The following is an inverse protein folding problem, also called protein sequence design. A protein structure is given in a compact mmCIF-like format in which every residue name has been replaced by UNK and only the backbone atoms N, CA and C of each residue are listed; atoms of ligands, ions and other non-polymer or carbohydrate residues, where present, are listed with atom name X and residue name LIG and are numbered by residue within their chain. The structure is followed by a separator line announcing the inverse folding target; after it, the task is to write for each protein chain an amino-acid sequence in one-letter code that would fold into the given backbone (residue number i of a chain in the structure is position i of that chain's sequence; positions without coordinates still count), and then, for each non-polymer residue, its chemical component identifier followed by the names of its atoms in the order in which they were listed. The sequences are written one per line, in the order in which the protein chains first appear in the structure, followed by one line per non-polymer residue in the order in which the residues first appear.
data_IF_930137999320
#
_entry.id   IF_930137999320
#
_cell.length_a   1.000
_cell.length_b   1.000
_cell.length_c   1.000
_cell.angle_alpha   90.00
_cell.angle_beta   90.00
_cell.angle_gamma   90.00
#
_symmetry.space_group_name_H-M   'P 1'
#
loop_
_entity.id
_entity.type
_entity.pdbx_description
1 polymer ?
#
# COMPACT_ATOMS: atom_id res chain seq x y z
N UNK A 1 -2.92 9.98 17.36
CA UNK A 1 -4.01 10.35 16.28
C UNK A 1 -5.24 10.93 16.49
N UNK A 2 -5.78 11.54 15.55
CA UNK A 2 -7.08 12.24 15.77
C UNK A 2 -8.19 11.68 15.12
N UNK A 3 -9.04 10.67 15.59
CA UNK A 3 -9.94 9.90 15.10
C UNK A 3 -11.37 10.53 15.09
N UNK A 4 -11.53 11.75 15.75
CA UNK A 4 -12.49 12.76 15.95
C UNK A 4 -11.92 13.83 14.69
N UNK A 5 -11.34 14.36 14.38
CA UNK A 5 -11.01 14.81 13.34
C UNK A 5 -10.67 14.90 11.83
N UNK A 6 -10.56 12.97 11.67
CA UNK A 6 -11.06 12.13 10.89
C UNK A 6 -12.68 11.93 10.18
N UNK A 7 -13.10 12.00 11.46
CA UNK A 7 -14.76 12.00 11.44
C UNK A 7 -15.22 12.91 11.11
N UNK A 8 -14.84 13.80 11.48
CA UNK A 8 -15.44 15.83 11.25
C UNK A 8 -15.15 16.04 9.85
N UNK A 9 -13.85 15.44 9.24
CA UNK A 9 -13.86 15.86 7.67
C UNK A 9 -14.09 14.52 6.70
N UNK A 10 -14.71 13.55 7.23
CA UNK A 10 -15.42 12.98 6.55
C UNK A 10 -17.15 13.18 6.18
N UNK A 11 -17.65 13.76 7.28
CA UNK A 11 -18.99 14.92 7.47
C UNK A 11 -19.03 15.59 7.01
N UNK A 12 -17.73 16.92 6.54
CA UNK A 12 -17.52 17.85 5.91
C UNK A 12 -17.93 17.27 4.40
N UNK A 13 -16.95 16.01 4.15
CA UNK A 13 -16.90 15.69 2.29
C UNK A 13 -18.37 15.31 2.22
N UNK A 14 -18.78 14.86 3.33
CA UNK A 14 -20.84 14.11 2.70
C UNK A 14 -21.52 15.46 2.26
N UNK A 15 -21.03 16.28 3.40
CA UNK A 15 -21.78 17.99 3.14
C UNK A 15 -21.77 18.16 1.92
N UNK A 16 -20.43 18.36 1.44
CA UNK A 16 -20.22 18.65 0.05
C UNK A 16 -20.23 18.04 -0.99
N UNK A 17 -20.52 16.97 -0.81
CA UNK A 17 -20.93 15.61 -2.26
C UNK A 17 -22.18 15.24 -2.11
N UNK A 18 -23.23 16.07 -1.08
CA UNK A 18 -24.70 16.11 -0.45
C UNK A 18 -25.08 14.29 -0.15
N UNK A 19 -24.64 13.72 0.25
CA UNK A 19 -24.25 12.34 0.86
C UNK A 19 -25.29 12.07 1.81
N UNK A 20 -26.05 11.30 2.59
CA UNK A 20 -26.86 11.63 3.76
C UNK A 20 -26.44 10.57 4.48
N UNK A 21 -26.16 9.29 3.92
CA UNK A 21 -25.64 8.11 5.09
C UNK A 21 -24.29 7.58 4.87
N UNK A 22 -22.74 6.88 5.00
CA UNK A 22 -22.22 6.41 4.61
C UNK A 22 -21.73 5.02 5.03
N UNK A 23 -21.74 3.91 4.68
CA UNK A 23 -21.42 3.12 5.34
C UNK A 23 -19.91 2.11 5.02
N UNK A 24 -19.31 1.58 5.87
CA UNK A 24 -17.77 1.33 5.92
C UNK A 24 -17.66 -0.04 6.16
N UNK A 25 -17.76 -1.34 5.49
CA UNK A 25 -16.98 -2.31 6.41
C UNK A 25 -15.53 -2.75 6.58
N UNK A 26 -15.48 -3.63 7.25
CA UNK A 26 -13.91 -3.99 7.23
C UNK A 26 -12.97 -3.96 6.32
N UNK A 27 -12.33 -2.41 6.62
CA UNK A 27 -11.18 -2.19 5.17
C UNK A 27 -10.70 -0.80 6.13
N UNK A 28 -9.81 -0.03 5.17
CA UNK A 28 -8.97 0.86 5.25
C UNK A 28 -9.83 1.93 5.73
N UNK A 29 -10.36 2.79 5.66
CA UNK A 29 -11.26 3.46 5.89
C UNK A 29 -12.06 3.72 7.41
N UNK A 30 -12.40 2.27 7.20
CA UNK A 30 -13.12 1.93 8.66
C UNK A 30 -11.95 1.93 9.54
N UNK A 31 -10.84 1.16 9.54
CA UNK A 31 -9.44 1.21 10.20
C UNK A 31 -9.39 2.46 10.39
N UNK A 32 -9.30 3.56 9.94
CA UNK A 32 -8.82 5.10 9.88
C UNK A 32 -9.47 5.42 10.64
N UNK A 33 -10.86 5.05 10.91
CA UNK A 33 -11.42 6.50 11.77
C UNK A 33 -12.10 5.71 12.99
N UNK A 34 -11.55 5.01 13.31
CA UNK A 34 -12.02 3.67 14.47
C UNK A 34 -10.70 3.33 15.11
N UNK A 35 -9.39 3.55 14.85
CA UNK A 35 -8.76 2.81 15.40
C UNK A 35 -8.56 1.19 15.36
N UNK A 36 -10.18 0.47 14.81
CA UNK A 36 -9.81 -0.99 15.14
C UNK A 36 -9.20 -2.01 13.79
N UNK A 37 -7.88 -2.56 14.74
CA UNK A 37 -7.22 -3.50 13.48
C UNK A 37 -7.84 -4.54 13.26
N UNK A 38 -8.64 -4.60 12.24
CA UNK A 38 -9.20 -6.04 11.95
C UNK A 38 -8.62 -6.46 10.56
N UNK A 39 -8.35 -7.75 10.69
CA UNK A 39 -7.98 -8.57 9.60
C UNK A 39 -8.63 -8.49 8.21
N UNK A 40 -8.53 -7.35 7.75
CA UNK A 40 -9.61 -7.17 6.81
C UNK A 40 -8.92 -7.70 5.07
N UNK A 41 -7.32 -7.25 5.63
CA UNK A 41 -6.75 -8.19 4.35
C UNK A 41 -6.79 -9.55 3.84
N UNK A 42 -6.58 -10.59 5.44
CA UNK A 42 -7.01 -12.15 4.78
C UNK A 42 -7.89 -12.52 5.34
N UNK A 43 -9.36 -11.80 5.74
CA UNK A 43 -10.65 -12.31 5.93
C UNK A 43 -11.60 -12.19 4.80
N UNK A 44 -11.22 -14.10 4.80
CA UNK A 44 -12.17 -14.40 3.60
C UNK A 44 -12.75 -15.81 3.78
N UNK A 45 -13.13 -15.46 5.60
CA UNK A 45 -14.26 -16.75 5.82
C UNK A 45 -15.55 -16.31 5.15
N UNK A 46 -16.57 -17.10 5.26
CA UNK A 46 -17.45 -17.11 5.23
C UNK A 46 -18.48 -16.56 5.73
N UNK A 47 -17.76 -16.78 7.44
CA UNK A 47 -18.85 -16.32 8.21
C UNK A 47 -19.39 -14.58 8.36
N UNK A 48 -20.45 -14.80 8.87
CA UNK A 48 -21.26 -13.62 8.25
C UNK A 48 -20.09 -12.41 9.32
N UNK A 49 -19.53 -11.24 8.58
CA UNK A 49 -19.32 -10.59 8.77
C UNK A 49 -20.27 -9.69 9.11
N UNK A 50 -20.18 -8.99 10.91
CA UNK A 50 -20.78 -8.04 11.14
C UNK A 50 -20.49 -7.00 11.36
N UNK A 51 -19.16 -6.71 10.84
CA UNK A 51 -18.80 -5.16 11.90
C UNK A 51 -18.93 -4.27 10.56
N UNK A 52 -19.52 -3.00 10.74
CA UNK A 52 -19.60 -2.15 9.39
C UNK A 52 -20.13 -0.50 10.51
N UNK A 53 -19.69 0.58 9.65
CA UNK A 53 -19.65 1.79 10.69
C UNK A 53 -20.77 1.93 9.59
N UNK A 54 -21.78 2.95 10.17
CA UNK A 54 -22.39 3.89 10.04
C UNK A 54 -22.44 5.43 10.35
N UNK A 55 -21.90 6.09 9.24
CA UNK A 55 -21.85 7.57 9.34
C UNK A 55 -22.49 8.53 8.37
N UNK A 56 -23.66 9.17 9.59
CA UNK A 56 -24.72 9.91 8.89
C UNK A 56 -24.05 11.23 8.55
N UNK A 57 -24.23 12.14 7.65
CA UNK A 57 -24.36 13.28 7.41
C UNK A 57 -23.82 14.02 8.30
N UNK A 58 -24.90 13.97 9.64
CA UNK A 58 -25.00 15.03 10.28
C UNK A 58 -25.75 14.28 11.54
N UNK A 59 -25.14 14.21 12.72
CA UNK A 59 -25.10 13.46 13.88
C UNK A 59 -24.25 12.42 14.17
N UNK A 60 -24.70 11.48 15.18
CA UNK A 60 -23.36 10.15 15.94
C UNK A 60 -23.24 9.00 15.11
N UNK A 61 -22.48 8.83 14.73
CA UNK A 61 -21.65 7.36 14.13
C UNK A 61 -22.54 6.10 14.96
N UNK A 62 -22.88 5.19 14.20
CA UNK A 62 -22.78 3.99 15.01
C UNK A 62 -21.95 2.94 14.34
N UNK A 63 -21.28 2.14 15.46
CA UNK A 63 -20.57 1.04 15.08
C UNK A 63 -21.58 -0.20 15.18
N UNK A 64 -21.65 -1.21 14.23
CA UNK A 64 -21.97 -2.86 14.35
C UNK A 64 -20.87 -3.22 14.25
N UNK A 65 -20.75 -4.09 15.24
CA UNK A 65 -19.33 -5.07 15.62
C UNK A 65 -20.09 -6.56 15.64
N UNK A 66 -19.00 -7.66 15.58
CA UNK A 66 -18.94 -8.79 15.59
C UNK A 66 -18.10 -8.56 16.84
N UNK A 67 -17.16 -8.13 17.36
CA UNK A 67 -16.10 -8.65 18.24
C UNK A 67 -16.48 -7.91 19.51
N UNK A 68 -15.38 -7.79 21.00
CA UNK A 68 -16.54 -7.32 22.11
C UNK A 68 -15.54 -5.97 22.84
N UNK A 69 -14.23 -5.69 21.49
CA UNK A 69 -13.17 -4.89 21.91
C UNK A 69 -13.44 -3.33 20.86
N UNK A 70 -13.17 -2.34 21.35
CA UNK A 70 -12.85 -1.30 20.37
C UNK A 70 -11.84 -0.64 20.36
N UNK A 71 -10.85 -0.03 19.66
CA UNK A 71 -9.66 0.46 19.88
C UNK A 71 -9.54 1.63 21.09
N UNK A 72 -8.62 1.61 21.37
CA UNK A 72 -8.24 2.98 22.69
C UNK A 72 -8.17 4.08 21.84
N UNK A 73 -9.38 5.20 22.06
CA UNK A 73 -9.51 6.53 21.22
C UNK A 73 -10.76 6.34 20.24
N UNK A 74 -11.25 6.00 19.65
CA UNK A 74 -12.24 5.56 19.06
C UNK A 74 -13.48 6.52 19.18
N UNK A 75 -13.86 7.33 18.69
CA UNK A 75 -14.51 8.52 18.61
C UNK A 75 -16.17 7.57 18.87
N UNK A 76 -16.28 6.60 18.47
CA UNK A 76 -17.71 5.96 17.83
C UNK A 76 -18.52 5.67 19.46
N UNK A 77 -19.00 6.68 19.75
CA UNK A 77 -20.48 5.97 21.38
C UNK A 77 -21.20 5.17 20.84
N UNK A 78 -22.10 5.02 20.22
CA UNK A 78 -22.97 4.04 19.68
C UNK A 78 -22.52 2.76 19.49
N UNK A 79 -22.00 2.11 19.83
CA UNK A 79 -21.86 0.59 19.71
C UNK A 79 -22.85 -0.75 19.88
N UNK A 80 -22.93 -1.16 18.49
CA UNK A 80 -24.02 -2.32 18.57
C UNK A 80 -23.39 -3.68 18.42
N UNK A 81 -23.70 -4.63 19.19
CA UNK A 81 -23.13 -6.25 18.62
C UNK A 81 -24.35 -6.67 17.78
N UNK A 82 -23.45 -6.68 16.39
CA UNK A 82 -24.55 -8.30 15.94
C UNK A 82 -24.94 -8.88 16.29
N UNK A 83 -26.23 -9.41 15.83
CA UNK A 83 -26.90 -10.82 16.38
C UNK A 83 -27.46 -11.14 14.90
N UNK A 84 -27.10 -12.31 14.98
CA UNK A 84 -27.07 -13.53 13.78
C UNK A 84 -28.77 -13.71 13.59
N UNK A 85 -29.63 -13.58 15.00
CA UNK A 85 -31.31 -13.82 14.87
C UNK A 85 -31.92 -13.06 14.34
N UNK A 86 -31.45 -11.67 14.66
CA UNK A 86 -31.97 -10.44 13.85
C UNK A 86 -31.21 -10.16 12.73
N UNK A 87 -30.31 -10.64 12.09
CA UNK A 87 -29.60 -10.28 10.57
C UNK A 87 -29.30 -9.26 10.66
N UNK A 88 -28.97 -9.10 9.02
CA UNK A 88 -28.53 -7.91 8.66
C UNK A 88 -29.83 -6.62 8.20
N UNK A 89 -30.48 -6.98 7.96
CA UNK A 89 -31.93 -6.47 7.41
C UNK A 89 -32.55 -5.82 8.56
N UNK A 90 -32.94 -6.81 10.03
CA UNK A 90 -33.53 -6.22 11.07
C UNK A 90 -32.41 -5.23 11.57
N UNK A 91 -31.27 -5.52 11.62
CA UNK A 91 -30.27 -5.01 12.37
C UNK A 91 -30.36 -3.13 11.68
N UNK A 92 -29.87 -3.29 10.97
CA UNK A 92 -29.94 -2.12 10.12
C UNK A 92 -31.42 -1.13 9.95
N UNK A 93 -32.38 -1.76 9.60
CA UNK A 93 -33.53 -1.14 10.11
C UNK A 93 -33.57 -0.16 11.24
N UNK A 94 -33.58 -1.06 12.72
CA UNK A 94 -33.63 -0.53 13.89
C UNK A 94 -32.97 0.90 13.97
N UNK A 95 -31.71 0.87 13.71
CA UNK A 95 -30.24 2.09 13.54
C UNK A 95 -30.59 3.09 12.61
N UNK A 96 -31.20 2.67 11.50
CA UNK A 96 -31.49 3.71 10.66
C UNK A 96 -33.28 4.78 11.07
N UNK A 97 -34.07 4.07 12.06
CA UNK A 97 -35.30 4.66 12.02
C UNK A 97 -34.73 5.31 13.37
N UNK A 98 -33.58 4.76 14.18
CA UNK A 98 -33.03 5.55 15.59
C UNK A 98 -32.27 6.81 15.27
N UNK A 99 -31.56 6.97 13.41
CA UNK A 99 -30.61 8.26 13.37
C UNK A 99 -31.37 9.31 12.61
N UNK A 100 -32.79 9.37 12.70
CA UNK A 100 -33.70 10.12 11.94
C UNK A 100 -33.17 10.83 10.75
N UNK A 101 -32.91 9.90 10.17
CA UNK A 101 -32.03 10.62 8.87
C UNK A 101 -32.98 10.12 7.44
N UNK A 102 -33.72 10.87 7.03
CA UNK A 102 -33.91 10.53 4.82
C UNK A 102 -32.75 10.12 4.47
N UNK A 103 -32.58 9.19 4.11
CA UNK A 103 -31.19 8.33 3.54
C UNK A 103 -31.96 8.73 1.78
N UNK A 104 -31.41 9.85 1.16
CA UNK A 104 -31.55 9.82 -0.71
C UNK A 104 -30.51 9.13 -1.07
N UNK A 105 -29.27 9.86 -0.37
CA UNK A 105 -28.15 9.42 -1.39
C UNK A 105 -27.30 8.84 -0.20
N UNK A 106 -27.30 7.58 -0.83
CA UNK A 106 -26.58 6.63 0.02
C UNK A 106 -24.77 5.84 -0.04
N UNK A 107 -23.89 6.20 0.20
CA UNK A 107 -22.56 5.79 0.06
C UNK A 107 -22.35 4.65 0.44
N UNK A 108 -21.22 4.02 -0.29
CA UNK A 108 -20.91 2.87 0.21
C UNK A 108 -19.56 2.71 -0.44
N UNK A 109 -18.45 2.08 0.77
CA UNK A 109 -17.04 1.92 1.04
C UNK A 109 -16.66 0.49 -0.27
N UNK A 110 -16.27 0.47 -0.98
CA UNK A 110 -15.52 -0.71 -1.49
C UNK A 110 -15.33 -2.34 -0.28
N UNK A 111 -15.21 -1.94 0.45
CA UNK A 111 -15.21 -2.91 1.29
C UNK A 111 -16.11 -3.58 2.50
N UNK A 112 -16.93 -3.17 1.92
CA UNK A 112 -18.86 -3.35 2.85
C UNK A 112 -19.07 -4.67 1.82
N UNK A 113 -19.57 -5.76 2.62
CA UNK A 113 -19.54 -6.92 2.19
C UNK A 113 -20.81 -6.98 1.45
N UNK A 114 -21.25 -7.45 0.64
CA UNK A 114 -22.61 -8.03 0.10
C UNK A 114 -23.82 -7.88 1.05
N UNK A 115 -23.82 -8.65 2.06
CA UNK A 115 -25.19 -8.75 2.81
C UNK A 115 -25.68 -7.51 3.27
N UNK A 116 -24.45 -6.57 3.51
CA UNK A 116 -24.72 -5.05 4.36
C UNK A 116 -25.25 -4.05 3.28
N UNK A 117 -24.63 -4.47 2.15
CA UNK A 117 -25.25 -3.50 0.62
C UNK A 117 -26.77 -4.09 0.75
N UNK A 118 -26.95 -5.52 0.12
CA UNK A 118 -28.12 -5.86 0.54
C UNK A 118 -29.32 -5.20 1.05
N UNK A 119 -29.16 -5.31 2.47
CA UNK A 119 -29.74 -4.62 3.43
C UNK A 119 -29.80 -3.37 3.48
N UNK A 120 -29.05 -2.57 3.26
CA UNK A 120 -29.26 -1.14 3.31
C UNK A 120 -29.88 -0.69 1.84
N UNK A 121 -30.21 -1.56 0.85
CA UNK A 121 -30.87 -0.88 -0.21
C UNK A 121 -32.75 -1.60 0.14
N UNK A 122 -32.36 -2.48 0.52
CA UNK A 122 -33.75 -3.15 1.10
C UNK A 122 -34.62 -2.12 2.29
N UNK A 123 -33.34 -1.44 3.28
CA UNK A 123 -34.10 -0.53 4.27
C UNK A 123 -34.62 0.88 3.49
N UNK A 124 -33.78 1.32 3.00
CA UNK A 124 -33.36 2.92 2.32
C UNK A 124 -34.39 2.96 1.66
N UNK A 125 -34.96 1.60 0.96
CA UNK A 125 -36.15 1.60 -0.29
C UNK A 125 -35.47 2.24 -1.07
N UNK A 126 -34.26 1.80 -1.98
CA UNK A 126 -33.62 2.26 -3.25
C UNK A 126 -33.33 3.63 -3.37
N UNK A 127 -32.45 4.06 -2.31
CA UNK A 127 -31.50 5.33 -2.36
C UNK A 127 -30.60 5.34 -3.67
N UNK A 128 -30.15 6.65 -3.78
CA UNK A 128 -29.33 7.29 -4.94
C UNK A 128 -27.77 6.41 -4.43
N UNK A 129 -27.26 5.44 -4.68
CA UNK A 129 -26.04 4.59 -4.60
C UNK A 129 -25.07 5.68 -5.18
N UNK A 130 -24.03 5.79 -4.65
CA UNK A 130 -22.58 6.22 -4.83
C UNK A 130 -21.24 5.95 -4.16
N UNK A 131 -20.56 5.53 -4.63
CA UNK A 131 -19.03 5.16 -3.91
C UNK A 131 -18.20 6.11 -3.30
N UNK A 132 -18.41 5.82 -2.09
CA UNK A 132 -17.79 6.78 -1.03
C UNK A 132 -16.18 6.06 -0.77
N UNK A 133 -15.75 5.30 -1.27
CA UNK A 133 -14.30 4.47 -0.94
C UNK A 133 -13.22 5.84 -1.15
N UNK A 134 -13.24 6.73 -2.05
CA UNK A 134 -12.63 7.37 -1.98
C UNK A 134 -12.81 8.67 -1.29
N UNK A 135 -13.81 8.92 -0.57
CA UNK A 135 -14.06 10.48 0.08
C UNK A 135 -13.11 10.41 1.09
N UNK A 136 -12.41 9.58 1.35
CA UNK A 136 -11.43 9.83 2.48
C UNK A 136 -10.11 10.20 2.05
N UNK A 137 -9.87 10.08 1.08
CA UNK A 137 -8.60 9.95 0.17
C UNK A 137 -8.09 11.46 0.46
N UNK A 138 -8.65 12.90 0.56
CA UNK A 138 -7.95 13.83 0.99
C UNK A 138 -7.01 13.81 2.34
N UNK A 139 -8.45 13.09 3.23
CA UNK A 139 -7.59 13.13 4.68
C UNK A 139 -6.64 11.81 4.99
N UNK A 140 -6.64 10.99 4.17
CA UNK A 140 -5.34 10.07 4.57
C UNK A 140 -3.77 10.69 3.52
N UNK A 141 -4.67 11.20 2.70
CA UNK A 141 -3.51 11.96 2.15
C UNK A 141 -1.93 12.75 2.36
N UNK A 142 -2.60 13.45 3.82
CA UNK A 142 -1.26 14.17 4.29
C UNK A 142 -1.51 13.36 5.71
N UNK A 143 -0.70 12.74 5.91
CA UNK A 143 -0.29 11.61 7.24
C UNK A 143 -0.36 12.76 8.40
N UNK A 144 -1.05 12.27 9.25
CA UNK A 144 -0.20 12.78 11.26
C UNK A 144 0.81 12.74 11.15
N UNK A 145 1.70 13.14 12.17
CA UNK A 145 3.26 12.65 12.77
C UNK A 145 3.05 11.50 12.99
N UNK A 146 1.82 10.81 13.86
CA UNK A 146 1.68 9.77 14.79
C UNK A 146 1.84 8.66 13.42
N UNK A 147 1.34 8.90 12.09
CA UNK A 147 0.89 7.93 11.43
C UNK A 147 2.43 7.62 10.47
N UNK A 148 3.13 8.97 9.90
CA UNK A 148 4.49 9.02 9.60
C UNK A 148 5.31 8.31 10.60
N UNK A 149 4.85 7.78 12.18
CA UNK A 149 6.11 6.80 12.83
C UNK A 149 5.85 5.35 12.58
N UNK A 150 4.53 5.31 12.08
CA UNK A 150 4.04 3.87 11.91
C UNK A 150 4.51 3.74 10.51
N UNK A 151 4.75 4.14 9.68
CA UNK A 151 5.39 4.08 8.26
C UNK A 151 7.06 3.52 8.40
N UNK A 152 7.46 4.83 9.90
CA UNK A 152 8.72 4.24 9.96
C UNK A 152 8.46 2.77 10.45
N UNK A 153 8.22 2.29 11.89
CA UNK A 153 8.50 1.74 11.96
C UNK A 153 8.05 0.26 11.24
N UNK A 154 7.07 -0.44 10.58
CA UNK A 154 6.74 -0.96 9.37
C UNK A 154 7.22 -0.96 8.30
N UNK A 155 8.94 0.19 8.00
CA UNK A 155 9.73 0.36 7.15
C UNK A 155 10.75 -0.33 7.96
N UNK A 156 11.34 0.03 8.98
CA UNK A 156 12.38 -0.55 10.05
C UNK A 156 12.26 -2.27 9.77
N UNK A 157 11.21 -2.64 10.58
CA UNK A 157 10.81 -4.06 10.07
C UNK A 157 11.41 -4.45 8.65
N UNK A 158 10.75 -4.02 8.04
CA UNK A 158 10.86 -4.61 6.55
C UNK A 158 12.55 -4.98 6.44
N UNK A 159 13.31 -3.91 6.69
CA UNK A 159 14.78 -3.53 6.60
C UNK A 159 15.35 -5.07 7.54
N UNK A 160 14.38 -5.15 8.72
CA UNK A 160 15.74 -6.06 9.90
C UNK A 160 15.21 -7.51 8.85
N UNK A 161 14.06 -7.88 8.30
CA UNK A 161 13.23 -8.69 7.71
C UNK A 161 14.70 -9.07 6.54
N UNK A 162 14.42 -8.07 6.00
CA UNK A 162 15.04 -8.25 4.37
C UNK A 162 16.69 -8.22 4.51
N UNK A 163 17.02 -7.55 5.80
CA UNK A 163 18.87 -7.55 5.90
C UNK A 163 19.16 -9.43 6.60
N UNK A 164 17.83 -9.89 7.24
CA UNK A 164 18.20 -11.31 7.78
C UNK A 164 18.27 -12.42 6.75
N UNK A 165 16.82 -11.95 5.96
CA UNK A 165 16.87 -13.06 4.49
C UNK A 165 18.00 -13.52 3.84
N UNK A 166 18.20 -12.11 3.53
CA UNK A 166 19.03 -11.74 2.18
C UNK A 166 20.81 -11.97 3.13
N UNK A 167 21.35 -12.04 4.56
CA UNK A 167 22.18 -12.76 5.22
C UNK A 167 22.43 -14.23 5.48
N UNK A 168 21.34 -15.16 5.33
CA UNK A 168 21.21 -16.26 4.67
C UNK A 168 20.73 -16.57 3.25
N UNK A 169 21.26 -15.96 2.15
CA UNK A 169 21.11 -16.56 0.69
C UNK A 169 22.32 -17.87 0.82
N UNK A 170 22.25 -18.58 0.14
CA UNK A 170 23.02 -19.67 0.11
C UNK A 170 22.78 -20.38 -1.38
N UNK A 171 23.82 -21.14 -1.99
CA UNK A 171 23.66 -21.80 -3.11
C UNK A 171 22.63 -22.82 -3.02
N UNK A 172 21.17 -23.00 -4.31
CA UNK A 172 20.66 -23.87 -4.33
C UNK A 172 19.04 -23.23 -3.50
N UNK A 173 19.00 -22.00 -3.08
CA UNK A 173 17.75 -21.80 -2.39
C UNK A 173 16.85 -21.37 -3.49
N UNK A 174 16.21 -21.54 -3.85
CA UNK A 174 14.94 -21.27 -4.68
C UNK A 174 14.12 -19.71 -4.49
N UNK A 175 13.23 -19.12 -5.36
CA UNK A 175 12.97 -17.85 -5.32
C UNK A 175 11.60 -18.18 -4.29
N UNK A 176 10.99 -19.87 -4.09
CA UNK A 176 9.66 -19.20 -3.44
C UNK A 176 10.45 -19.66 -2.36
N UNK A 177 11.47 -20.34 -2.01
CA UNK A 177 11.98 -20.50 0.06
C UNK A 177 12.29 -18.91 0.24
N UNK A 178 12.66 -17.97 -0.63
CA UNK A 178 13.02 -16.96 -0.21
C UNK A 178 11.58 -15.70 -0.17
N UNK A 179 10.73 -16.01 -0.67
CA UNK A 179 9.19 -15.75 -0.91
C UNK A 179 9.03 -16.14 0.49
N UNK A 180 8.94 -17.01 1.01
CA UNK A 180 8.28 -18.26 1.94
C UNK A 180 8.74 -17.76 3.14
N UNK A 181 9.98 -17.64 3.48
CA UNK A 181 11.10 -17.39 4.51
C UNK A 181 10.40 -15.60 5.06
N UNK A 182 10.99 -14.94 4.14
CA UNK A 182 10.20 -12.95 3.74
C UNK A 182 8.78 -12.54 5.05
N UNK A 183 8.38 -14.41 4.04
CA UNK A 183 6.19 -13.85 5.25
C UNK A 183 6.60 -14.06 6.65
N UNK A 184 7.41 -15.78 6.63
CA UNK A 184 7.57 -16.19 8.02
C UNK A 184 8.39 -15.12 9.09
N UNK A 185 9.84 -14.85 8.66
CA UNK A 185 9.97 -13.71 9.43
C UNK A 185 9.59 -12.78 9.71
N UNK A 186 8.94 -11.96 8.56
CA UNK A 186 7.73 -10.74 9.28
C UNK A 186 6.88 -10.94 10.55
N UNK A 187 6.61 -12.26 10.31
CA UNK A 187 5.60 -12.74 11.02
C UNK A 187 6.15 -12.92 12.91
N UNK A 188 7.71 -13.71 12.88
CA UNK A 188 8.40 -13.70 13.92
C UNK A 188 9.00 -12.14 14.58
N UNK A 189 8.48 -11.06 13.79
CA UNK A 189 9.32 -9.93 13.97
C UNK A 189 7.96 -9.05 14.60
N UNK A 190 6.90 -9.55 14.49
CA UNK A 190 5.52 -9.13 15.25
C UNK A 190 4.71 -8.37 13.83
N UNK A 191 4.84 -8.32 12.53
CA UNK A 191 4.40 -8.47 11.48
C UNK A 191 2.95 -8.46 12.04
N UNK A 192 1.56 -8.14 11.38
CA UNK A 192 0.30 -8.56 11.58
C UNK A 192 -0.05 -9.21 9.98
N UNK A 193 0.41 -9.20 9.02
CA UNK A 193 0.50 -10.06 7.41
C UNK A 193 1.55 -8.82 6.48
N UNK A 194 1.03 -9.62 5.40
CA UNK A 194 1.80 -8.97 4.30
C UNK A 194 0.98 -8.06 3.61
N UNK A 195 1.80 -6.87 2.95
CA UNK A 195 0.90 -5.77 2.31
C UNK A 195 0.61 -6.47 1.21
N UNK A 196 1.39 -7.26 0.71
CA UNK A 196 1.42 -8.08 -0.61
C UNK A 196 2.25 -9.52 -0.60
N UNK A 197 2.23 -10.07 -1.61
CA UNK A 197 3.00 -11.32 -1.58
C UNK A 197 4.47 -10.85 -1.59
N UNK A 198 5.51 -11.40 -0.34
CA UNK A 198 6.45 -11.03 -1.28
C UNK A 198 7.68 -11.75 -2.54
N UNK A 199 8.28 -10.79 -3.05
CA UNK A 199 8.60 -11.27 -4.20
C UNK A 199 10.09 -11.35 -4.45
N UNK A 200 10.77 -12.31 -4.66
CA UNK A 200 12.48 -12.92 -5.00
C UNK A 200 11.96 -13.15 -6.65
N UNK A 201 12.66 -12.23 -7.39
CA UNK A 201 12.89 -12.43 -8.72
C UNK A 201 14.78 -12.99 -9.30
N UNK A 202 14.79 -14.30 -9.30
CA UNK A 202 16.63 -14.68 -10.45
C UNK A 202 16.57 -13.89 -11.50
N UNK A 203 17.81 -13.33 -12.02
CA UNK A 203 17.83 -13.05 -13.27
C UNK A 203 19.59 -13.61 -13.67
N UNK A 204 18.97 -14.90 -14.49
CA UNK A 204 20.71 -16.18 -14.89
C UNK A 204 20.71 -14.98 -16.31
N UNK A 205 22.53 -15.17 -16.90
CA UNK A 205 22.49 -15.23 -18.01
C UNK A 205 22.03 -16.10 -18.93
N UNK A 206 21.51 -15.31 -20.07
CA UNK A 206 20.97 -16.19 -21.45
C UNK A 206 19.10 -16.48 -21.09
N UNK A 207 18.63 -15.63 -19.81
CA UNK A 207 16.89 -15.56 -19.80
C UNK A 207 16.54 -14.79 -21.04
N UNK A 208 15.39 -15.26 -21.86
CA UNK A 208 15.02 -14.16 -22.79
C UNK A 208 13.68 -14.01 -22.92
N UNK A 209 13.00 -13.24 -21.37
CA UNK A 209 11.25 -13.40 -21.42
C UNK A 209 11.28 -11.80 -21.51
N UNK A 210 10.24 -11.56 -21.85
CA UNK A 210 9.59 -10.38 -21.90
C UNK A 210 9.21 -9.63 -20.47
N UNK A 211 9.28 -8.81 -20.35
CA UNK A 211 8.93 -7.88 -18.57
C UNK A 211 7.45 -8.02 -18.53
N UNK A 212 7.01 -9.24 -17.92
CA UNK A 212 5.71 -9.01 -17.31
C UNK A 212 5.49 -8.72 -16.04
N UNK A 213 4.92 -7.99 -15.52
CA UNK A 213 4.87 -7.79 -14.07
C UNK A 213 3.94 -8.51 -12.76
N UNK A 214 3.73 -9.86 -13.27
CA UNK A 214 2.62 -10.59 -13.13
C UNK A 214 3.12 -11.56 -11.76
N UNK A 215 4.03 -12.70 -12.31
CA UNK A 215 4.74 -13.59 -11.66
C UNK A 215 6.59 -13.47 -12.09
N UNK A 216 7.10 -13.66 -11.17
CA UNK A 216 8.72 -13.46 -11.41
C UNK A 216 9.54 -14.59 -12.10
N UNK A 217 8.65 -15.45 -12.28
CA UNK A 217 9.51 -17.12 -12.99
C UNK A 217 9.01 -16.60 -14.76
N UNK A 218 7.92 -15.55 -14.99
CA UNK A 218 7.20 -15.19 -15.82
C UNK A 218 8.12 -13.94 -16.80
N UNK A 219 8.57 -13.02 -15.90
CA UNK A 219 9.34 -11.92 -16.18
C UNK A 219 10.53 -12.67 -16.63
N UNK A 220 11.47 -13.45 -15.91
CA UNK A 220 12.82 -13.75 -15.93
C UNK A 220 12.92 -15.27 -16.79
N UNK A 221 11.58 -16.30 -16.75
CA UNK A 221 12.05 -17.50 -17.21
C UNK A 221 12.45 -18.54 -16.66
N UNK A 222 13.27 -18.07 -15.16
CA UNK A 222 13.33 -18.39 -14.25
C UNK A 222 12.19 -19.16 -13.31
N UNK A 223 12.55 -20.74 -13.33
CA UNK A 223 11.16 -21.37 -12.43
C UNK A 223 11.59 -20.60 -11.02
N UNK A 224 10.16 -20.73 -10.59
CA UNK A 224 9.94 -20.43 -8.52
C UNK A 224 10.96 -21.03 -7.72
N UNK A 225 11.02 -22.51 -8.30
CA UNK A 225 10.98 -23.36 -7.72
C UNK A 225 12.72 -23.87 -7.78
N UNK A 226 13.31 -23.26 -9.28
CA UNK A 226 14.57 -23.73 -9.31
C UNK A 226 15.68 -22.97 -8.39
N UNK A 227 16.60 -23.69 -7.62
CA UNK A 227 17.70 -23.51 -6.78
C UNK A 227 18.65 -22.01 -7.52
N UNK A 228 19.23 -21.61 -6.56
CA UNK A 228 19.78 -20.29 -6.92
C UNK A 228 21.68 -20.93 -7.30
N UNK A 229 21.85 -20.60 -8.35
CA UNK A 229 23.24 -20.53 -9.49
C UNK A 229 24.07 -19.17 -9.15
N UNK A 230 25.33 -19.46 -9.43
CA UNK A 230 26.13 -18.65 -9.14
C UNK A 230 26.13 -17.24 -10.32
N UNK A 231 26.13 -16.19 -10.34
CA UNK A 231 26.71 -14.96 -11.21
C UNK A 231 25.12 -14.87 -11.58
N UNK A 232 24.01 -14.46 -10.64
CA UNK A 232 22.91 -14.49 -10.61
C UNK A 232 22.42 -13.16 -10.00
N UNK A 233 21.70 -12.00 -10.54
CA UNK A 233 20.98 -10.44 -10.09
C UNK A 233 19.61 -11.28 -9.33
N UNK A 234 19.61 -10.92 -8.23
CA UNK A 234 18.75 -10.97 -7.31
C UNK A 234 17.66 -9.80 -7.29
N UNK A 235 16.61 -9.44 -7.39
CA UNK A 235 15.45 -8.55 -7.26
C UNK A 235 14.49 -8.96 -6.10
N UNK A 236 14.49 -8.20 -4.91
CA UNK A 236 13.23 -7.75 -4.04
C UNK A 236 12.08 -6.99 -4.17
N UNK A 237 10.95 -7.47 -4.05
CA UNK A 237 9.94 -6.54 -3.51
C UNK A 237 9.32 -6.63 -2.20
N UNK A 238 9.21 -6.21 -1.30
CA UNK A 238 8.78 -6.71 0.23
C UNK A 238 8.29 -5.38 0.70
N UNK A 239 6.67 -5.96 1.30
CA UNK A 239 5.91 -5.53 1.75
C UNK A 239 5.17 -5.89 3.02
N UNK A 240 5.42 -5.45 4.49
CA UNK A 240 4.35 -5.93 5.30
C UNK A 240 3.18 -5.32 6.16
N UNK A 241 2.64 -5.45 7.12
CA UNK A 241 1.68 -5.08 7.70
C UNK A 241 2.22 -4.84 9.11
N UNK A 242 2.13 -3.86 9.75
CA UNK A 242 2.45 -3.55 11.26
C UNK A 242 1.42 -2.54 11.69
N UNK A 243 0.86 -2.72 12.84
CA UNK A 243 -0.18 -2.11 13.15
C UNK A 243 -1.13 -0.89 12.87
N UNK A 244 -1.55 -1.67 11.18
CA UNK A 244 -2.44 -1.29 10.59
C UNK A 244 -1.74 -0.37 9.48
N UNK A 245 -0.74 -0.38 9.58
CA UNK A 245 0.11 0.36 8.29
C UNK A 245 1.13 -0.48 7.73
N UNK A 246 1.12 -0.52 6.02
CA UNK A 246 2.08 -0.88 5.20
C UNK A 246 3.03 -0.51 4.87
N UNK A 247 3.71 -0.96 4.76
CA UNK A 247 5.20 -0.93 4.07
C UNK A 247 5.20 -1.39 2.67
N UNK A 248 6.31 -1.14 1.68
CA UNK A 248 6.37 -1.47 0.62
C UNK A 248 7.93 -0.56 -0.16
N UNK A 249 8.99 -1.70 -0.50
CA UNK A 249 10.37 -0.94 -1.06
C UNK A 249 11.32 -2.49 -1.80
N UNK A 250 11.79 -1.81 -2.41
CA UNK A 250 12.63 -3.50 -3.28
C UNK A 250 13.91 -2.98 -3.60
N UNK A 251 14.60 -3.64 -3.34
CA UNK A 251 16.38 -3.46 -3.38
C UNK A 251 16.56 -5.11 -4.37
N UNK A 252 17.91 -4.43 -4.87
CA UNK A 252 18.46 -5.71 -5.95
C UNK A 252 20.10 -6.28 -5.17
N UNK A 253 20.13 -7.36 -5.55
CA UNK A 253 21.25 -7.72 -4.81
C UNK A 253 21.69 -8.79 -5.66
N UNK A 254 23.42 -9.31 -5.93
CA UNK A 254 24.05 -9.98 -6.68
C UNK A 254 24.88 -11.07 -5.97
N UNK A 255 24.25 -12.19 -6.42
CA UNK A 255 25.13 -13.77 -5.98
C UNK A 255 26.27 -14.34 -6.92
N UNK A 256 27.36 -13.62 -6.06
CA UNK A 256 28.72 -14.13 -7.00
C UNK A 256 29.41 -12.49 -7.32
N UNK A 257 30.08 -12.85 -8.41
CA UNK A 257 30.77 -11.69 -9.46
C UNK A 257 29.93 -10.47 -10.27
N UNK A 258 29.41 -9.79 -9.12
CA UNK A 258 28.80 -8.61 -10.94
C UNK A 258 29.50 -8.31 -11.76
N UNK A 259 28.85 -8.34 -12.77
CA UNK A 259 29.97 -7.74 -14.15
C UNK A 259 29.52 -6.19 -13.92
N UNK A 260 30.62 -5.38 -14.60
CA UNK A 260 31.06 -4.14 -14.22
C UNK A 260 29.42 -3.31 -14.96
N UNK A 261 29.04 -3.82 -16.02
CA UNK A 261 28.02 -3.10 -16.62
C UNK A 261 26.65 -3.27 -15.38
N UNK A 262 26.45 -4.62 -14.63
CA UNK A 262 25.45 -4.49 -14.16
C UNK A 262 25.98 -3.39 -12.75
N UNK A 263 26.99 -3.19 -12.43
CA UNK A 263 27.08 -2.07 -11.01
C UNK A 263 26.92 -1.14 -11.55
N UNK A 264 27.39 -0.27 -12.96
CA UNK A 264 27.20 0.50 -13.37
C UNK A 264 25.51 0.81 -13.36
N UNK A 265 24.76 -0.24 -14.40
CA UNK A 265 23.41 0.00 -13.96
C UNK A 265 22.97 -0.15 -13.10
N UNK A 266 22.84 -0.40 -11.82
CA UNK A 266 22.69 -0.01 -10.47
C UNK A 266 23.16 1.18 -9.96
N UNK A 267 24.11 1.49 -9.85
CA UNK A 267 24.44 2.76 -9.48
C UNK A 267 23.96 4.02 -10.45
N UNK A 268 23.79 3.72 -11.77
CA UNK A 268 22.70 4.88 -12.40
C UNK A 268 21.41 4.88 -11.85
N UNK A 269 20.68 3.35 -11.19
CA UNK A 269 19.69 3.74 -11.14
C UNK A 269 19.32 4.23 -9.77
N UNK A 270 20.08 3.75 -8.76
CA UNK A 270 20.24 4.35 -7.53
C UNK A 270 20.39 6.13 -7.42
N UNK A 271 21.33 6.18 -8.42
CA UNK A 271 21.70 7.98 -8.45
C UNK A 271 20.08 8.67 -8.56
N UNK A 272 19.74 8.04 -9.40
CA UNK A 272 18.68 9.25 -10.01
C UNK A 272 17.36 8.71 -9.03
N UNK A 273 17.58 8.09 -8.05
CA UNK A 273 16.28 7.54 -7.37
C UNK A 273 17.05 9.40 -6.08
N UNK A 274 18.04 8.97 -5.93
CA UNK A 274 18.45 9.95 -4.97
C UNK A 274 18.13 11.30 -4.99
N UNK A 275 18.63 11.71 -6.37
CA UNK A 275 18.54 13.20 -6.74
C UNK A 275 17.55 13.51 -6.90
N UNK A 276 16.38 12.67 -7.54
CA UNK A 276 14.94 12.82 -7.04
C UNK A 276 14.76 13.82 -6.01
N UNK A 277 14.46 12.22 -5.32
CA UNK A 277 14.60 13.01 -3.82
C UNK A 277 14.83 13.96 -3.02
N UNK A 278 16.15 14.04 -3.60
CA UNK A 278 16.67 15.16 -2.54
C UNK A 278 16.24 16.48 -4.06
N UNK A 279 15.58 16.65 -4.79
CA UNK A 279 14.81 17.88 -5.37
C UNK A 279 13.29 17.69 -4.41
N UNK A 280 13.06 16.80 -3.66
CA UNK A 280 11.78 17.27 -3.54
C UNK A 280 11.42 17.92 -2.00
N UNK A 281 9.97 18.41 -1.98
CA UNK A 281 9.61 19.39 -0.53
C UNK A 281 8.58 19.46 -0.84
N UNK A 282 7.75 20.18 -0.09
CA UNK A 282 6.32 21.12 -0.21
C UNK A 282 5.78 21.21 -1.50
N UNK A 283 5.40 21.28 -2.42
CA UNK A 283 4.73 21.59 -3.62
C UNK A 283 5.63 22.11 -4.51
N UNK A 284 7.09 21.94 -4.72
CA UNK A 284 7.61 21.64 -5.84
C UNK A 284 7.89 21.29 -6.59
N UNK A 285 6.87 19.88 -6.87
CA UNK A 285 7.17 18.76 -7.52
C UNK A 285 5.75 18.10 -7.77
N UNK A 286 5.16 17.87 -8.91
CA UNK A 286 4.10 17.18 -9.01
C UNK A 286 4.12 15.72 -9.05
N UNK A 287 3.11 14.86 -8.68
CA UNK A 287 3.18 13.48 -8.84
C UNK A 287 3.49 13.09 -10.00
N UNK A 288 2.53 14.06 -11.36
CA UNK A 288 3.02 13.38 -12.66
C UNK A 288 4.54 13.72 -13.26
N UNK A 289 5.06 14.64 -12.70
CA UNK A 289 7.15 15.22 -12.87
C UNK A 289 7.78 14.32 -12.01
N UNK A 290 7.71 13.00 -11.42
CA UNK A 290 8.57 12.09 -11.03
C UNK A 290 9.29 11.31 -12.10
N UNK A 291 7.84 10.98 -12.69
CA UNK A 291 8.51 9.78 -14.12
C UNK A 291 9.41 10.61 -14.89
N UNK A 292 9.19 11.36 -15.41
CA UNK A 292 10.23 12.28 -16.36
C UNK A 292 11.39 13.06 -15.31
N UNK A 293 11.36 13.04 -14.38
CA UNK A 293 12.87 13.72 -13.69
C UNK A 293 13.63 12.20 -13.20
N UNK A 294 13.08 10.80 -12.92
CA UNK A 294 14.17 10.00 -13.24
C UNK A 294 14.25 9.89 -14.54
N UNK A 295 13.66 9.44 -15.17
CA UNK A 295 13.62 8.96 -16.62
C UNK A 295 15.06 9.81 -17.57
N UNK A 296 14.80 11.63 -17.32
CA UNK A 296 16.04 12.26 -17.85
C UNK A 296 17.25 12.14 -17.24
N UNK A 297 17.15 11.39 -15.87
CA UNK A 297 18.14 10.82 -15.31
C UNK A 297 18.75 9.55 -15.73
N UNK A 298 18.01 8.95 -16.00
CA UNK A 298 18.89 7.56 -16.36
C UNK A 298 18.97 7.35 -18.12
N UNK A 299 18.83 8.34 -18.89
CA UNK A 299 19.34 8.44 -20.11
C UNK A 299 20.33 9.79 -20.23
N UNK A 300 20.50 10.14 -18.91
CA UNK A 300 21.60 11.03 -18.92
C UNK A 300 22.84 10.33 -18.29
N UNK A 301 22.29 8.87 -17.73
CA UNK A 301 23.45 7.69 -17.43
C UNK A 301 24.25 6.68 -18.58
N UNK A 302 22.92 6.85 -19.51
CA UNK A 302 22.73 5.90 -20.53
C UNK A 302 21.84 4.46 -20.59
N UNK A 303 20.80 4.84 -19.86
CA UNK A 303 20.02 3.86 -18.91
C UNK A 303 18.73 4.23 -19.17
N UNK A 304 17.93 4.49 -19.82
CA UNK A 304 16.49 5.19 -20.12
C UNK A 304 15.94 4.72 -21.15
N UNK A 305 16.56 3.77 -22.11
CA UNK A 305 16.12 2.79 -22.93
C UNK A 305 15.59 1.32 -21.94
N UNK A 306 16.51 1.00 -20.81
CA UNK A 306 16.41 0.05 -19.76
C UNK A 306 15.20 0.42 -18.69
N UNK A 307 15.00 1.64 -18.62
CA UNK A 307 13.63 2.00 -17.48
C UNK A 307 12.65 0.90 -17.80
N UNK A 308 12.60 0.35 -16.78
CA UNK A 308 10.84 0.15 -16.32
C UNK A 308 10.42 0.43 -15.23
N UNK A 309 8.75 0.30 -15.46
CA UNK A 309 7.35 0.82 -14.38
C UNK A 309 6.74 -0.10 -14.26
N UNK A 310 6.03 0.11 -13.08
CA UNK A 310 4.63 -0.65 -12.88
C UNK A 310 3.85 0.00 -14.02
N UNK A 311 2.96 -1.22 -14.59
CA UNK A 311 1.59 -1.00 -15.94
C UNK A 311 2.83 0.32 -16.56
N UNK A 312 3.28 -0.37 -17.83
CA UNK A 312 4.13 0.67 -18.63
C UNK A 312 3.46 1.67 -19.67
N UNK A 313 1.94 1.19 -19.92
CA UNK A 313 1.25 2.21 -20.83
C UNK A 313 0.85 3.47 -19.96
N UNK A 314 0.74 3.46 -18.01
CA UNK A 314 0.15 4.24 -17.52
C UNK A 314 1.55 5.42 -17.26
N UNK A 315 2.71 4.17 -17.42
CA UNK A 315 3.88 5.62 -16.98
C UNK A 315 4.23 5.70 -15.13
N UNK A 316 3.30 4.28 -14.65
CA UNK A 316 3.62 4.83 -13.05
C UNK A 316 4.78 4.36 -12.15
N UNK A 317 5.69 5.43 -12.04
CA UNK A 317 6.80 5.54 -10.88
C UNK A 317 6.47 5.30 -10.01
N UNK A 318 5.19 5.02 -9.28
CA UNK A 318 5.24 4.85 -7.81
C UNK A 318 3.44 5.45 -7.52
N UNK A 319 3.36 5.24 -5.81
CA UNK A 319 2.16 5.58 -5.15
C UNK A 319 2.09 6.27 -4.10
N UNK A 320 1.23 6.81 -3.21
CA UNK A 320 1.25 6.84 -1.95
C UNK A 320 0.90 5.66 -1.46
N UNK A 321 1.11 5.88 0.08
CA UNK A 321 1.21 4.69 0.78
C UNK A 321 0.76 4.92 2.07
N UNK A 322 0.30 3.96 3.17
CA UNK A 322 -0.25 4.12 4.27
C UNK A 322 -1.34 3.19 4.93
N UNK A 323 -2.67 2.68 5.00
CA UNK A 323 -3.46 1.74 5.74
C UNK A 323 -3.57 1.14 4.84
N UNK A 324 -3.50 1.39 3.37
CA UNK A 324 -3.17 0.42 2.14
C UNK A 324 -1.95 0.66 1.53
N UNK A 325 -1.53 -0.11 0.31
CA UNK A 325 -0.19 -0.39 -0.24
C UNK A 325 -0.31 0.93 -0.74
N UNK A 326 -1.34 0.60 -1.69
CA UNK A 326 -1.65 1.33 -2.45
C UNK A 326 -2.46 2.32 -2.57
N UNK A 327 -2.42 3.77 -2.36
CA UNK A 327 -3.27 5.04 -1.91
C UNK A 327 -2.69 5.89 -3.02
N UNK A 328 -3.87 7.41 -3.14
CA UNK A 328 -3.47 8.18 -4.08
C UNK A 328 -2.68 9.50 -3.53
N UNK A 329 -2.26 10.36 -4.10
CA UNK A 329 -2.22 10.32 -5.53
C UNK A 329 -0.83 9.02 -6.37
N UNK A 330 -1.28 8.35 -7.27
CA UNK A 330 0.19 7.81 -7.76
C UNK A 330 0.79 9.20 -8.61
N UNK A 331 2.21 8.23 -8.90
CA UNK A 331 2.99 8.78 -9.59
C UNK A 331 3.11 8.43 -11.19
N UNK A 332 2.29 9.26 -11.88
CA UNK A 332 1.75 8.97 -13.44
C UNK A 332 1.07 10.35 -13.94
N UNK A 333 1.20 10.78 -15.14
CA UNK A 333 0.92 11.50 -15.60
C UNK A 333 0.03 11.96 -15.52
N UNK A 334 -1.38 11.92 -14.96
CA UNK A 334 -2.65 12.05 -15.09
C UNK A 334 -2.96 12.50 -13.47
N UNK A 335 -1.68 12.73 -12.85
CA UNK A 335 -1.87 13.45 -11.57
C UNK A 335 -1.06 14.40 -11.37
N UNK A 336 -1.77 15.58 -11.81
CA UNK A 336 -0.95 16.90 -11.86
C UNK A 336 -0.83 17.81 -10.21
N UNK A 337 -1.36 17.05 -9.31
CA UNK A 337 -1.28 17.65 -7.95
C UNK A 337 0.27 17.84 -7.49
N UNK A 338 0.52 18.68 -6.84
CA UNK A 338 2.09 19.10 -5.57
C UNK A 338 1.44 17.82 -5.16
N UNK A 339 2.87 16.95 -5.21
CA UNK A 339 3.49 16.66 -3.80
C UNK A 339 3.52 17.43 -2.13
N UNK A 340 2.96 17.62 -1.15
CA UNK A 340 2.60 18.06 0.24
C UNK A 340 3.78 17.54 1.13
N UNK A 341 3.82 18.53 1.86
CA UNK A 341 4.49 17.73 3.29
C UNK A 341 3.00 17.48 4.16
N UNK A 342 3.76 15.71 4.93
CA UNK A 342 3.26 14.69 5.31
C UNK A 342 2.37 13.76 4.45
N UNK A 343 2.93 13.88 2.77
CA UNK A 343 2.45 12.74 2.05
C UNK A 343 4.21 11.39 2.26
N UNK A 344 3.56 10.50 2.14
CA UNK A 344 4.52 9.43 2.02
C UNK A 344 4.03 8.60 0.47
N UNK A 345 5.40 8.62 -0.07
CA UNK A 345 5.24 7.91 -1.47
C UNK A 345 6.39 6.87 -1.81
N UNK A 346 5.93 5.81 -2.42
CA UNK A 346 6.84 4.43 -2.60
C UNK A 346 7.01 5.40 -4.16
N UNK A 347 8.51 5.37 -4.05
CA UNK A 347 9.18 5.62 -5.49
C UNK A 347 10.05 4.39 -6.44
N UNK A 348 9.51 3.60 -7.51
CA UNK A 348 9.69 2.04 -7.64
C UNK A 348 10.24 1.86 -9.19
N UNK A 349 11.83 2.85 -9.76
CA UNK A 349 12.02 2.82 -10.84
C UNK A 349 13.04 1.10 -10.70
N UNK A 350 12.77 1.13 -12.17
CA UNK A 350 13.49 -0.40 -12.28
C UNK A 350 14.25 -0.32 -13.85
N UNK A 351 15.56 -0.78 -13.59
CA UNK A 351 16.15 -1.28 -15.20
C UNK A 351 15.80 -2.58 -15.20
N UNK A 352 15.56 -3.37 -16.79
CA UNK A 352 15.57 -4.30 -16.99
C UNK A 352 16.64 -4.60 -18.01
N UNK A 353 17.23 -5.74 -18.46
CA UNK A 353 18.34 -6.20 -19.33
C UNK A 353 18.21 -7.60 -19.16
N UNK A 354 17.54 -8.16 -20.57
CA UNK A 354 17.03 -9.86 -20.43
C UNK A 354 18.44 -10.28 -20.84
N UNK A 355 18.21 -11.82 -19.82
CA UNK A 355 19.69 -12.58 -19.65
C UNK A 355 20.36 -12.02 -18.75
N UNK A 356 20.19 -10.59 -18.19
CA UNK A 356 21.45 -9.87 -17.61
C UNK A 356 21.26 -9.45 -16.21
N UNK A 357 20.23 -8.59 -16.19
CA UNK A 357 19.51 -7.99 -15.00
C UNK A 357 18.21 -7.73 -15.03
N UNK A 358 17.78 -8.12 -13.67
CA UNK A 358 16.34 -6.98 -13.41
C UNK A 358 16.97 -6.06 -11.82
N UNK A 359 16.86 -5.04 -12.33
CA UNK A 359 17.34 -4.30 -11.40
C UNK A 359 16.11 -3.35 -10.57
N UNK A 360 16.30 -3.02 -8.98
CA UNK A 360 14.99 -2.63 -8.64
C UNK A 360 15.79 -1.00 -7.19
N UNK A 361 15.20 -0.41 -7.12
CA UNK A 361 15.78 0.38 -6.13
C UNK A 361 13.98 1.10 -5.74
N UNK A 362 13.79 0.72 -4.60
CA UNK A 362 12.55 1.51 -4.54
C UNK A 362 12.99 1.94 -2.87
N UNK A 363 12.08 2.97 -2.44
CA UNK A 363 11.98 3.91 -1.36
C UNK A 363 10.23 4.27 -1.06
N UNK A 364 10.52 4.23 0.23
CA UNK A 364 9.26 5.30 0.91
C UNK A 364 9.74 6.59 1.07
N UNK A 365 9.41 7.24 0.74
CA UNK A 365 9.95 8.86 1.11
C UNK A 365 8.91 9.83 1.54
N UNK A 366 8.84 10.34 2.69
CA UNK A 366 8.12 11.36 3.43
C UNK A 366 8.64 12.69 3.03
N UNK A 367 7.81 13.32 2.51
CA UNK A 367 7.70 14.60 1.94
C UNK A 367 7.95 15.60 3.17
N UNK A 368 8.76 16.34 3.78
CA UNK A 368 8.44 17.52 4.28
C UNK A 368 8.35 19.07 3.94
N UNK A 369 8.11 19.94 5.01
CA UNK A 369 7.99 20.99 4.50
C UNK A 369 9.81 21.88 3.83
N UNK A 370 11.00 21.47 4.00
CA UNK A 370 12.22 21.79 3.76
C UNK A 370 12.60 20.84 2.87
N UNK A 371 12.16 19.30 2.53
CA UNK A 371 12.67 18.61 2.02
C UNK A 371 12.27 17.19 1.61
N UNK A 372 12.83 16.18 1.45
CA UNK A 372 12.19 14.91 1.91
C UNK A 372 12.81 13.91 2.71
N UNK A 373 12.62 12.54 3.39
CA UNK A 373 13.15 11.86 4.14
C UNK A 373 12.95 10.57 4.00
N UNK A 374 14.05 9.58 3.54
CA UNK A 374 13.60 7.98 3.28
C UNK A 374 13.39 7.46 5.05
N UNK A 375 12.24 6.66 5.07
CA UNK A 375 11.94 5.87 5.63
C UNK A 375 12.41 4.59 6.15
N UNK A 376 13.07 4.12 4.51
CA UNK A 376 13.86 3.26 4.45
C UNK A 376 15.26 2.82 4.82
N UNK A 377 15.68 2.60 5.56
CA UNK A 377 17.16 2.67 5.89
C UNK A 377 18.32 1.43 5.11
N UNK A 378 17.72 0.42 4.69
CA UNK A 378 18.54 -0.65 4.22
C UNK A 378 19.78 -0.17 3.12
N UNK A 379 20.72 -0.84 2.87
CA UNK A 379 21.77 -0.16 2.15
C UNK A 379 21.52 -0.13 0.39
N UNK A 380 21.65 1.05 0.23
CA UNK A 380 21.33 1.42 -1.77
C UNK A 380 22.40 1.30 -2.29
N UNK A 381 23.37 0.60 -2.14
CA UNK A 381 24.44 -0.29 -3.00
C UNK A 381 24.00 -1.17 -3.84
N UNK A 382 24.59 -1.78 -4.54
CA UNK A 382 24.19 -3.22 -4.97
C UNK A 382 24.90 -3.77 -3.63
N UNK A 383 24.44 -5.13 -3.19
CA UNK A 383 24.44 -5.79 -2.05
C UNK A 383 25.17 -7.31 -3.02
N UNK A 384 26.53 -7.40 -2.54
CA UNK A 384 26.86 -8.51 -3.17
C UNK A 384 27.26 -9.77 -2.32
N UNK A 385 26.97 -10.75 -2.95
CA UNK A 385 26.91 -12.10 -1.58
C UNK A 385 28.09 -13.10 -2.26
#
# INVERSE_FOLDING_TARGET
MNYQRRLNGLQQAMQREEIDLVLYGPGPNHQYLTGNLLDWRSARDLQPVGDVLLIPRDGEPVLIMSGTEVADGCPIKSIHRYDPSVGYVGMLDAIVKGLSVEVRKLGLGSYLPTPWTAAAVAVMKSPELCDASRLMDPLRKIKEPEEVERLREVAELTDRVLLKVVGEIKEGVSQLDLMLEMAAEARRMGASGVSFEPWACFVQSGSSVSFLEADPSEVTGYPIDKGLVADTAITFDVGFVMNGYCSDWGRSVYWGTPPDHVKKAHAALRQSVLDTVAGMNDGNMRACDVYPAIEERLDGFGFGDRMRVRLEREKIMGHQIGTEVHENPWLRPDFEEPLRAGMVMCIEPKLWLPGEYYLRLEEMVHITETGAEFLTNFDRELFVL
#
